data_IF_553587395136
#
_entry.id   IF_553587395136
#
_cell.length_a   1.000
_cell.length_b   1.000
_cell.length_c   1.000
_cell.angle_alpha   90.00
_cell.angle_beta   90.00
_cell.angle_gamma   90.00
#
_symmetry.space_group_name_H-M   'P 1'
#
loop_
_entity.id
_entity.type
_entity.pdbx_description
1 polymer ?
#
# COMPACT_ATOMS: atom_id res chain seq x y z
N UNK A 1 -24.22 -10.87 -12.16
CA UNK A 1 -23.09 -10.63 -12.21
C UNK A 1 -22.36 -11.47 -11.41
N UNK A 2 -21.53 -12.51 -11.57
CA UNK A 2 -20.91 -13.29 -10.46
C UNK A 2 -19.44 -13.49 -11.19
N UNK A 3 -18.20 -13.50 -10.42
CA UNK A 3 -16.87 -13.54 -10.47
C UNK A 3 -16.45 -14.66 -9.59
N UNK A 4 -15.40 -15.39 -9.68
CA UNK A 4 -14.33 -15.80 -8.43
C UNK A 4 -13.20 -15.33 -8.92
N UNK A 5 -12.46 -14.89 -7.77
CA UNK A 5 -11.26 -14.36 -7.75
C UNK A 5 -10.00 -15.42 -6.48
N UNK A 6 -8.91 -14.97 -6.73
CA UNK A 6 -8.22 -14.53 -5.36
C UNK A 6 -8.36 -13.28 -4.66
N UNK A 7 -8.23 -12.82 -3.28
CA UNK A 7 -8.05 -11.42 -3.73
C UNK A 7 -7.59 -11.20 -1.61
N UNK A 8 -6.98 -10.36 -1.88
CA UNK A 8 -6.43 -9.48 -0.63
C UNK A 8 -7.65 -9.38 0.13
N UNK A 9 -7.91 -9.56 1.85
CA UNK A 9 -8.73 -8.72 2.57
C UNK A 9 -7.95 -7.39 2.93
N UNK A 10 -8.53 -5.96 2.54
CA UNK A 10 -8.03 -4.93 3.04
C UNK A 10 -9.03 -4.25 3.75
N UNK A 11 -10.04 -4.56 4.29
CA UNK A 11 -11.07 -4.30 5.37
C UNK A 11 -12.06 -4.95 5.78
N UNK A 12 -12.66 -5.27 7.19
CA UNK A 12 -13.55 -5.85 7.50
C UNK A 12 -14.66 -5.16 8.41
N UNK A 13 -15.46 -5.15 8.14
CA UNK A 13 -16.60 -4.06 9.09
C UNK A 13 -17.70 -5.09 9.66
N UNK A 14 -17.82 -5.25 11.22
CA UNK A 14 -19.26 -6.21 11.01
C UNK A 14 -20.29 -5.23 10.27
N UNK A 15 -21.86 -5.86 10.48
CA UNK A 15 -22.56 -5.16 9.95
C UNK A 15 -23.83 -6.02 10.15
N UNK A 16 -24.91 -5.78 11.18
CA UNK A 16 -26.07 -6.28 11.59
C UNK A 16 -25.25 -7.07 12.71
N UNK A 17 -26.30 -7.95 12.89
CA UNK A 17 -26.20 -9.07 14.40
C UNK A 17 -24.75 -10.08 13.93
N UNK A 18 -24.86 -10.33 12.38
CA UNK A 18 -24.06 -11.73 12.33
C UNK A 18 -23.15 -10.97 10.99
N UNK A 19 -23.39 -10.16 10.21
CA UNK A 19 -22.86 -10.41 9.03
C UNK A 19 -21.62 -9.51 8.95
N UNK A 20 -20.56 -9.56 8.11
CA UNK A 20 -19.65 -8.66 7.58
C UNK A 20 -19.63 -7.96 6.41
N UNK A 21 -19.12 -5.98 6.05
CA UNK A 21 -18.96 -5.82 5.08
C UNK A 21 -17.70 -5.87 4.48
N UNK A 22 -16.56 -6.74 3.71
CA UNK A 22 -15.62 -7.15 2.96
C UNK A 22 -15.49 -6.04 2.11
N UNK A 23 -14.01 -5.36 1.85
CA UNK A 23 -13.32 -4.66 1.04
C UNK A 23 -11.91 -5.78 0.65
N UNK A 24 -12.26 -5.97 -0.65
CA UNK A 24 -11.69 -7.67 -1.28
C UNK A 24 -10.56 -6.32 -2.04
N UNK A 25 -9.06 -6.88 -2.26
CA UNK A 25 -8.48 -6.09 -3.87
C UNK A 25 -8.09 -7.53 -4.34
N UNK A 26 -8.46 -7.21 -5.50
CA UNK A 26 -7.98 -8.41 -6.42
C UNK A 26 -7.42 -8.27 -7.26
N UNK A 27 -6.80 -8.95 -8.60
CA UNK A 27 -5.80 -9.13 -9.39
C UNK A 27 -6.36 -8.06 -10.87
N UNK A 28 -7.97 -9.43 -11.19
CA UNK A 28 -8.40 -8.57 -12.27
C UNK A 28 -9.83 -7.84 -12.34
N UNK A 29 -10.28 -7.62 -10.85
CA UNK A 29 -11.60 -6.89 -10.79
C UNK A 29 -11.06 -5.95 -9.91
N UNK A 30 -9.62 -6.00 -9.99
CA UNK A 30 -9.71 -4.45 -8.64
C UNK A 30 -9.95 -4.48 -7.38
N UNK A 31 -10.74 -3.45 -6.86
CA UNK A 31 -11.39 -3.55 -5.65
C UNK A 31 -12.63 -3.61 -5.25
N UNK A 32 -13.27 -4.46 -4.73
CA UNK A 32 -14.58 -4.80 -4.44
C UNK A 32 -15.29 -4.77 -3.10
N UNK A 33 -16.75 -4.05 -2.83
CA UNK A 33 -17.06 -4.46 -1.47
C UNK A 33 -18.61 -5.50 -1.84
N UNK A 34 -18.11 -6.20 -0.65
CA UNK A 34 -19.28 -7.33 -0.32
C UNK A 34 -19.62 -7.84 0.76
N UNK A 35 -21.04 -8.39 1.11
CA UNK A 35 -21.70 -8.80 2.22
C UNK A 35 -20.99 -9.86 2.84
N UNK A 36 -20.37 -10.42 3.39
CA UNK A 36 -20.40 -11.62 4.00
C UNK A 36 -21.02 -12.18 5.08
N UNK A 37 -21.57 -13.26 4.85
CA UNK A 37 -23.10 -13.51 5.98
C UNK A 37 -22.67 -14.25 6.99
N UNK A 38 -22.93 -14.21 8.01
CA UNK A 38 -22.27 -14.57 9.28
C UNK A 38 -20.83 -14.46 9.52
N UNK A 39 -20.33 -13.31 8.92
CA UNK A 39 -19.10 -12.71 8.71
C UNK A 39 -18.38 -12.77 10.00
N UNK A 40 -19.08 -12.14 10.99
CA UNK A 40 -19.02 -12.02 12.42
C UNK A 40 -19.36 -13.07 13.22
N UNK A 41 -18.88 -14.68 12.46
CA UNK A 41 -19.08 -15.52 13.61
C UNK A 41 -18.05 -16.08 13.82
N UNK A 42 -17.39 -16.63 14.93
CA UNK A 42 -16.09 -17.52 15.29
C UNK A 42 -15.42 -17.88 14.37
N UNK A 43 -16.06 -18.59 13.27
CA UNK A 43 -15.51 -19.42 11.43
C UNK A 43 -14.81 -18.38 10.93
N UNK A 44 -15.71 -17.15 10.63
CA UNK A 44 -15.13 -16.38 9.77
C UNK A 44 -14.33 -15.61 10.06
N UNK A 45 -14.33 -14.90 11.32
CA UNK A 45 -13.36 -13.98 11.50
C UNK A 45 -11.66 -13.60 11.55
N UNK A 46 -11.55 -14.87 11.98
CA UNK A 46 -10.06 -15.25 11.13
C UNK A 46 -9.81 -15.23 10.07
N UNK A 47 -10.38 -15.46 9.43
CA UNK A 47 -10.40 -15.88 7.55
C UNK A 47 -10.32 -14.26 6.78
N UNK A 48 -11.20 -13.11 7.64
CA UNK A 48 -11.95 -12.06 7.05
C UNK A 48 -10.89 -11.00 7.71
N UNK A 49 -9.39 -11.00 8.66
CA UNK A 49 -8.68 -10.56 9.15
C UNK A 49 -8.09 -9.80 7.77
N UNK A 50 -8.06 -8.51 7.48
CA UNK A 50 -7.17 -7.42 6.79
C UNK A 50 -5.54 -8.06 6.98
N UNK A 51 -5.07 -8.01 5.78
CA UNK A 51 -4.04 -8.90 5.26
C UNK A 51 -3.96 -10.46 4.41
N UNK A 52 -5.51 -11.00 4.96
CA UNK A 52 -5.37 -12.64 4.28
C UNK A 52 -5.52 -12.43 2.54
N UNK A 53 -4.83 -13.85 2.48
CA UNK A 53 -5.49 -14.06 1.38
C UNK A 53 -7.05 -14.87 1.17
N UNK A 54 -7.56 -15.36 -0.04
CA UNK A 54 -8.80 -15.83 0.66
C UNK A 54 -9.18 -15.88 -1.28
N UNK A 55 -10.05 -17.54 -1.52
CA UNK A 55 -10.63 -17.52 -2.22
C UNK A 55 -12.09 -16.49 -2.30
N UNK A 56 -12.66 -15.83 -3.03
CA UNK A 56 -13.32 -14.78 -3.17
C UNK A 56 -14.39 -15.22 -4.40
N UNK A 57 -15.79 -16.08 -4.23
CA UNK A 57 -16.57 -15.85 -5.07
C UNK A 57 -17.79 -14.74 -4.70
N UNK A 58 -18.03 -13.94 -5.98
CA UNK A 58 -19.28 -12.53 -4.95
C UNK A 58 -19.96 -12.29 -6.52
N UNK A 59 -21.47 -12.60 -5.87
CA UNK A 59 -22.21 -12.44 -6.56
C UNK A 59 -23.40 -11.28 -6.26
N UNK A 60 -23.49 -10.63 -7.60
CA UNK A 60 -24.44 -9.50 -7.43
C UNK A 60 -25.96 -9.69 -8.71
N UNK A 61 -27.38 -9.13 -8.63
CA UNK A 61 -27.74 -8.97 -9.83
C UNK A 61 -27.31 -7.82 -10.56
N UNK A 62 -27.34 -6.72 -10.51
CA UNK A 62 -26.29 -5.79 -10.75
C UNK A 62 -24.53 -5.75 -10.70
N UNK A 63 -23.83 -4.99 -11.36
CA UNK A 63 -22.63 -4.75 -11.57
C UNK A 63 -22.54 -3.72 -10.25
N UNK A 64 -23.24 -3.31 -10.39
CA UNK A 64 -22.91 -1.44 -9.35
C UNK A 64 -23.46 -1.75 -7.93
N UNK A 65 -23.99 -2.52 -7.54
CA UNK A 65 -24.39 -3.12 -5.93
C UNK A 65 -23.77 -3.71 -4.84
N UNK A 66 -23.63 -3.65 -3.81
CA UNK A 66 -23.41 -4.40 -3.02
C UNK A 66 -23.75 -6.03 -2.85
N UNK A 67 -23.12 -6.40 -3.65
CA UNK A 67 -23.07 -8.07 -3.84
C UNK A 67 -22.83 -8.88 -2.68
N UNK A 68 -22.96 -10.14 -2.71
CA UNK A 68 -22.84 -11.30 -1.67
C UNK A 68 -21.44 -11.88 -1.54
N UNK A 69 -20.19 -11.77 -0.85
CA UNK A 69 -19.47 -12.22 -0.99
C UNK A 69 -19.11 -13.18 -0.24
N UNK A 70 -18.61 -14.87 -0.81
CA UNK A 70 -18.02 -15.51 0.28
C UNK A 70 -16.84 -15.40 -0.40
N UNK A 71 -16.09 -16.27 0.97
CA UNK A 71 -13.98 -16.29 1.17
C UNK A 71 -13.92 -17.66 1.88
N UNK A 72 -12.99 -18.23 1.44
CA UNK A 72 -12.80 -19.45 1.71
C UNK A 72 -11.01 -18.88 2.06
N UNK A 73 -10.63 -19.34 3.51
CA UNK A 73 -8.76 -19.16 3.24
C UNK A 73 -8.26 -19.61 2.70
N UNK A 74 -7.36 -19.03 1.39
CA UNK A 74 -5.87 -19.56 1.32
C UNK A 74 -5.04 -19.40 1.78
N UNK A 75 -4.53 -18.32 2.20
CA UNK A 75 -3.32 -18.09 3.20
C UNK A 75 -3.71 -17.24 4.11
N UNK A 76 -3.20 -17.19 5.06
CA UNK A 76 -3.30 -16.27 6.84
C UNK A 76 -1.93 -15.34 6.84
N UNK A 77 -1.71 -14.51 6.32
CA UNK A 77 -0.61 -13.98 6.57
C UNK A 77 -0.48 -12.70 8.00
N UNK A 78 -2.03 -12.24 8.43
CA UNK A 78 -2.23 -11.56 9.32
C UNK A 78 -2.05 -12.75 10.57
N UNK A 79 -1.91 -13.70 10.98
CA UNK A 79 -1.71 -14.51 11.98
C UNK A 79 -0.14 -14.52 11.77
N UNK A 80 0.39 -15.20 10.80
CA UNK A 80 2.34 -15.17 10.63
C UNK A 80 2.98 -13.95 11.15
N UNK A 81 2.44 -12.67 11.06
CA UNK A 81 3.10 -11.65 11.22
C UNK A 81 2.55 -11.10 12.84
N UNK A 82 0.99 -11.90 13.24
CA UNK A 82 0.80 -11.35 14.34
C UNK A 82 1.78 -10.90 15.61
N UNK A 83 2.33 -11.96 16.20
CA UNK A 83 3.43 -11.37 16.87
C UNK A 83 4.50 -10.29 16.75
N UNK A 84 4.45 -9.67 15.83
CA UNK A 84 5.28 -8.64 15.09
C UNK A 84 4.84 -7.45 14.91
N UNK A 85 5.03 -6.54 16.24
CA UNK A 85 3.90 -5.28 15.88
C UNK A 85 4.68 -4.30 14.65
N UNK A 86 5.63 -4.47 14.25
CA UNK A 86 6.42 -3.52 13.31
C UNK A 86 5.56 -4.28 11.79
N UNK A 87 5.68 -5.60 11.84
CA UNK A 87 5.49 -6.18 10.50
C UNK A 87 3.56 -5.93 10.36
N UNK A 88 3.13 -6.10 11.48
CA UNK A 88 1.40 -6.06 11.59
C UNK A 88 1.19 -4.76 11.23
N UNK A 89 1.73 -4.18 11.80
CA UNK A 89 1.67 -2.72 11.35
C UNK A 89 1.88 -2.07 10.05
N UNK A 90 2.96 -2.49 9.55
CA UNK A 90 3.03 -2.38 7.78
C UNK A 90 1.98 -2.83 7.01
N UNK A 91 1.52 -4.07 7.59
CA UNK A 91 0.62 -5.22 6.46
C UNK A 91 -0.93 -4.06 6.76
N UNK A 92 -1.03 -4.13 8.04
CA UNK A 92 -2.17 -2.84 7.98
C UNK A 92 -2.52 -1.72 7.35
N UNK A 93 -0.98 -1.34 7.26
CA UNK A 93 -0.76 0.09 6.66
C UNK A 93 -1.04 0.47 5.37
N UNK A 94 -0.60 -0.68 4.49
CA UNK A 94 -0.82 -1.41 3.24
C UNK A 94 -2.45 -1.11 3.14
N UNK A 95 -2.67 -2.39 3.58
CA UNK A 95 -4.49 -2.67 3.66
C UNK A 95 -5.26 -1.22 3.87
N UNK A 96 -4.96 -0.61 5.02
CA UNK A 96 -4.86 0.85 4.58
C UNK A 96 -5.47 1.77 3.66
N UNK A 97 -3.70 2.00 3.01
CA UNK A 97 -3.45 2.49 1.99
C UNK A 97 -4.34 2.24 0.42
N UNK A 98 -4.24 1.03 -0.16
CA UNK A 98 -5.04 0.44 -1.00
C UNK A 98 -6.60 0.82 -0.89
N UNK A 99 -7.28 0.87 0.39
CA UNK A 99 -8.82 1.34 0.47
C UNK A 99 -8.55 2.76 -0.47
N UNK A 100 -7.36 3.75 -1.19
CA UNK A 100 -7.94 4.80 -1.82
C UNK A 100 -7.95 4.26 -3.40
N UNK A 101 -7.55 3.26 -3.73
CA UNK A 101 -7.88 2.42 -5.46
C UNK A 101 -9.33 2.31 -5.65
N UNK A 102 -9.31 3.16 -6.76
CA UNK A 102 -11.06 3.04 -7.00
C UNK A 102 -12.06 1.70 -7.17
N UNK A 103 -12.88 1.48 -7.07
CA UNK A 103 -13.54 0.04 -7.17
C UNK A 103 -13.78 0.03 -8.24
N UNK A 104 -13.66 -1.36 -9.15
CA UNK A 104 -13.63 -2.16 -9.98
C UNK A 104 -12.77 -1.84 -11.21
N UNK A 105 -11.83 -1.21 -10.86
CA UNK A 105 -10.84 -1.01 -11.68
C UNK A 105 -9.47 -1.85 -11.78
N UNK A 106 -9.23 -2.39 -12.42
CA UNK A 106 -7.72 -3.49 -12.12
C UNK A 106 -6.65 -2.76 -11.73
N UNK A 107 -6.18 -3.09 -10.83
CA UNK A 107 -4.92 -2.76 -10.81
C UNK A 107 -3.59 -3.87 -10.66
N UNK A 108 -3.56 -4.24 -11.79
CA UNK A 108 -2.81 -5.75 -11.94
C UNK A 108 -1.29 -5.88 -11.20
N UNK A 109 -0.41 -4.71 -11.46
CA UNK A 109 0.82 -4.40 -11.32
C UNK A 109 0.87 -4.13 -9.80
N UNK A 110 -0.12 -3.23 -9.71
CA UNK A 110 -0.12 -2.97 -8.06
C UNK A 110 -0.49 -4.37 -7.06
N UNK A 111 -1.51 -5.32 -7.80
CA UNK A 111 -1.36 -6.44 -7.26
C UNK A 111 -0.59 -7.22 -6.76
N UNK A 112 0.25 -7.50 -8.30
CA UNK A 112 1.31 -8.39 -7.83
C UNK A 112 2.58 -7.64 -6.80
N UNK A 113 2.66 -6.42 -6.98
CA UNK A 113 4.00 -5.71 -6.07
C UNK A 113 3.14 -5.99 -4.74
N UNK A 114 2.05 -6.14 -4.41
CA UNK A 114 1.46 -6.06 -2.66
C UNK A 114 1.76 -7.76 -2.61
N UNK A 115 1.41 -8.73 -3.35
CA UNK A 115 2.07 -9.76 -3.21
C UNK A 115 3.14 -10.43 -2.81
N UNK A 116 4.28 -9.53 -3.88
CA UNK A 116 5.83 -9.70 -3.08
C UNK A 116 5.89 -9.26 -1.55
N UNK A 117 4.97 -8.15 -1.60
CA UNK A 117 5.60 -7.38 -0.21
C UNK A 117 5.00 -7.82 0.77
N UNK A 118 3.69 -8.98 0.70
CA UNK A 118 2.70 -9.54 2.00
C UNK A 118 3.56 -10.77 1.93
N UNK A 119 4.21 -11.24 0.78
CA UNK A 119 5.26 -12.82 0.96
C UNK A 119 6.61 -12.24 1.75
N UNK A 120 7.08 -11.22 1.63
CA UNK A 120 8.11 -10.13 2.15
C UNK A 120 7.95 -10.27 3.74
N UNK A 121 6.77 -10.05 4.36
CA UNK A 121 6.55 -9.76 5.75
C UNK A 121 6.52 -10.60 6.06
N UNK A 122 6.05 -12.01 5.69
CA UNK A 122 5.79 -13.12 6.46
C UNK A 122 6.89 -14.02 6.03
N UNK A 123 8.14 -13.90 5.49
CA UNK A 123 9.20 -14.97 5.29
C UNK A 123 10.42 -13.91 6.01
N UNK A 124 10.14 -13.43 7.07
CA UNK A 124 11.01 -13.10 8.06
C UNK A 124 11.83 -13.70 9.25
N UNK A 125 12.69 -13.64 8.92
CA UNK A 125 13.68 -14.17 10.58
C UNK A 125 13.49 -13.60 11.38
N UNK A 126 13.65 -14.50 12.49
CA UNK A 126 13.92 -13.08 14.05
C UNK A 126 14.73 -12.27 13.89
N UNK A 127 15.84 -12.41 13.02
CA UNK A 127 16.96 -11.20 13.41
C UNK A 127 16.85 -10.24 12.25
N UNK A 128 15.67 -10.27 11.17
CA UNK A 128 15.71 -9.56 9.92
C UNK A 128 15.57 -7.79 10.80
N UNK A 129 16.46 -7.23 9.94
CA UNK A 129 16.41 -5.68 10.68
C UNK A 129 15.37 -5.11 9.86
N UNK A 130 15.17 -4.99 8.80
CA UNK A 130 14.24 -4.80 7.96
C UNK A 130 15.12 -4.24 6.38
N UNK A 131 16.16 -4.52 5.90
CA UNK A 131 16.79 -4.37 5.28
C UNK A 131 15.94 -4.42 3.50
N UNK A 132 15.30 -5.60 3.79
CA UNK A 132 14.79 -5.91 2.79
C UNK A 132 13.38 -5.53 2.61
N UNK A 133 12.47 -5.57 3.31
CA UNK A 133 10.96 -5.16 3.31
C UNK A 133 10.70 -4.10 3.32
N UNK A 134 11.37 -2.82 3.89
CA UNK A 134 10.98 -1.89 4.03
C UNK A 134 11.47 -0.98 2.82
N UNK A 135 12.65 -1.30 2.29
CA UNK A 135 12.65 -0.68 0.78
C UNK A 135 11.44 -1.22 -0.12
N UNK A 136 10.90 -2.12 -0.11
CA UNK A 136 9.87 -2.60 -0.91
C UNK A 136 8.43 -1.98 -0.60
N UNK A 137 7.99 -1.84 1.02
CA UNK A 137 6.92 -1.08 1.13
C UNK A 137 7.13 0.63 0.79
N UNK A 138 8.20 0.79 0.35
CA UNK A 138 8.44 2.52 0.05
C UNK A 138 8.07 2.40 -1.36
N UNK A 139 8.46 1.24 -2.32
CA UNK A 139 8.13 1.02 -3.30
C UNK A 139 6.95 0.84 -3.60
N UNK A 140 5.88 -0.03 -3.12
CA UNK A 140 4.89 -0.21 -3.23
C UNK A 140 3.75 1.34 -2.68
N UNK A 141 4.41 1.98 -1.73
CA UNK A 141 3.62 3.61 -1.82
C UNK A 141 4.11 4.58 -3.43
N UNK A 142 4.84 4.10 -3.64
CA UNK A 142 5.54 4.86 -4.71
C UNK A 142 4.72 3.82 -6.36
N UNK A 143 4.51 2.86 -6.43
CA UNK A 143 3.23 2.06 -7.11
C UNK A 143 2.10 2.65 -7.41
N UNK A 144 1.76 2.74 -5.69
CA UNK A 144 0.48 3.17 -5.69
C UNK A 144 -0.04 4.63 -6.08
N UNK A 145 1.00 5.78 -5.80
CA UNK A 145 0.89 6.62 -6.23
C UNK A 145 0.56 6.89 -7.97
N UNK A 146 1.45 6.13 -8.55
CA UNK A 146 1.56 6.21 -9.90
C UNK A 146 0.56 5.58 -10.52
N UNK A 147 -0.20 4.13 -10.10
CA UNK A 147 -1.38 3.54 -10.39
C UNK A 147 -2.77 4.22 -10.34
N UNK A 148 -2.89 5.10 -9.20
CA UNK A 148 -3.59 5.78 -9.08
C UNK A 148 -3.78 7.24 -10.09
N UNK A 149 -2.77 7.59 -11.01
CA UNK A 149 -2.34 8.76 -12.03
C UNK A 149 -1.77 9.49 -10.95
N UNK A 150 -0.85 9.54 -10.26
CA UNK A 150 -0.08 10.87 -9.26
C UNK A 150 1.34 10.66 -9.02
N UNK A 151 1.75 9.54 -10.11
CA UNK A 151 3.42 9.27 -10.22
C UNK A 151 4.37 10.22 -10.68
N UNK A 152 5.72 9.89 -9.36
CA UNK A 152 6.40 11.10 -9.65
C UNK A 152 7.28 10.76 -11.18
N UNK A 153 7.86 11.80 -11.75
CA UNK A 153 8.65 11.86 -12.85
C UNK A 153 9.78 12.01 -12.09
N UNK A 154 10.57 10.57 -12.34
CA UNK A 154 11.95 10.41 -12.03
C UNK A 154 13.09 10.43 -12.71
N UNK A 155 12.38 10.94 -14.30
CA UNK A 155 13.58 10.22 -15.29
C UNK A 155 14.71 11.27 -15.77
N UNK A 156 14.11 12.37 -15.58
CA UNK A 156 15.36 13.55 -15.57
C UNK A 156 14.97 14.90 -14.75
N UNK A 157 16.28 15.70 -14.44
CA UNK A 157 15.95 17.04 -13.64
C UNK A 157 14.98 18.29 -14.20
N UNK A 158 13.87 18.01 -13.35
CA UNK A 158 12.90 19.03 -13.93
C UNK A 158 13.35 20.64 -14.42
N UNK A 159 14.78 21.11 -14.54
CA UNK A 159 15.25 21.85 -15.01
C UNK A 159 16.49 21.91 -15.92
N UNK A 160 17.41 21.37 -15.50
CA UNK A 160 18.60 21.19 -16.45
C UNK A 160 18.73 20.05 -17.43
N UNK A 161 17.37 18.94 -17.37
CA UNK A 161 16.99 18.04 -18.23
C UNK A 161 18.05 16.46 -17.68
N UNK A 162 19.11 16.35 -16.93
CA UNK A 162 19.83 15.79 -16.52
C UNK A 162 19.58 14.51 -16.15
N UNK A 163 19.90 13.64 -16.61
CA UNK A 163 19.46 12.11 -15.63
C UNK A 163 19.82 11.34 -14.36
N UNK A 164 21.20 12.28 -14.39
CA UNK A 164 22.00 11.68 -13.67
C UNK A 164 22.01 12.46 -12.31
N UNK A 165 22.86 11.97 -11.40
CA UNK A 165 22.38 12.57 -9.46
C UNK A 165 21.58 13.10 -9.22
N UNK A 166 20.19 12.56 -9.66
CA UNK A 166 19.18 12.69 -9.30
C UNK A 166 18.49 12.60 -7.67
N UNK A 167 18.90 13.94 -6.80
CA UNK A 167 19.09 13.44 -5.53
C UNK A 167 17.66 14.15 -4.72
N UNK A 168 16.67 14.91 -5.15
CA UNK A 168 15.31 15.39 -4.54
C UNK A 168 14.60 15.48 -5.75
N UNK A 169 13.13 15.44 -5.12
CA UNK A 169 12.11 15.98 -5.62
C UNK A 169 11.48 17.25 -5.49
N UNK A 170 10.52 17.74 -6.45
CA UNK A 170 9.89 19.22 -6.10
C UNK A 170 8.82 18.51 -5.82
N UNK A 171 8.51 19.48 -4.18
CA UNK A 171 6.92 19.06 -3.86
C UNK A 171 6.10 20.00 -4.77
N UNK A 172 6.22 20.40 -5.65
CA UNK A 172 5.03 21.56 -6.74
C UNK A 172 5.16 20.48 -7.71
N UNK A 173 6.10 19.86 -8.25
CA UNK A 173 5.78 19.74 -9.63
C UNK A 173 6.33 18.32 -8.73
N UNK A 174 6.31 17.59 -8.62
CA UNK A 174 6.85 16.21 -8.50
C UNK A 174 7.58 15.39 -9.28
N UNK A 175 8.87 16.13 -9.81
CA UNK A 175 9.50 15.71 -11.00
C UNK A 175 10.90 16.50 -10.12
N UNK A 176 11.84 14.75 -10.53
CA UNK A 176 13.18 14.70 -10.06
C UNK A 176 14.11 15.66 -10.24
N UNK A 177 14.62 16.48 -9.25
CA UNK A 177 16.04 17.62 -9.15
C UNK A 177 17.51 17.26 -9.25
N UNK A 178 18.48 17.01 -9.65
CA UNK A 178 20.21 17.30 -9.87
C UNK A 178 20.50 17.52 -8.45
N UNK A 179 21.63 17.24 -7.88
CA UNK A 179 22.23 17.80 -6.48
C UNK A 179 22.30 19.14 -6.91
N UNK A 180 23.07 19.76 -8.03
CA UNK A 180 23.33 20.86 -8.54
C UNK A 180 22.62 22.27 -8.54
N UNK A 181 21.57 21.56 -9.09
CA UNK A 181 20.12 22.45 -9.07
C UNK A 181 19.42 22.33 -7.61
N UNK A 182 19.27 21.29 -7.02
CA UNK A 182 18.73 21.58 -5.84
C UNK A 182 19.80 22.23 -4.61
N UNK A 183 21.08 22.31 -4.79
CA UNK A 183 21.85 23.23 -3.73
C UNK A 183 21.25 24.21 -3.16
N UNK A 184 20.54 24.91 -3.60
CA UNK A 184 20.22 26.38 -3.26
C UNK A 184 18.88 26.34 -2.71
N UNK A 185 18.06 25.16 -2.60
CA UNK A 185 17.16 24.86 -2.40
C UNK A 185 16.55 23.69 -1.50
N UNK A 186 18.00 23.23 -1.16
CA UNK A 186 17.28 21.56 -0.36
C UNK A 186 16.46 21.61 1.09
N UNK A 187 16.36 22.81 1.95
CA UNK A 187 15.04 22.64 2.51
C UNK A 187 13.77 22.93 2.19
N UNK A 188 13.68 23.25 0.78
CA UNK A 188 11.94 22.91 0.33
C UNK A 188 12.19 22.40 -0.79
N UNK A 189 13.25 21.84 -0.80
CA UNK A 189 12.84 19.75 -1.47
C UNK A 189 12.40 18.71 -0.77
N UNK A 190 12.01 17.35 -1.21
CA UNK A 190 12.05 16.62 -0.77
C UNK A 190 13.47 15.56 -1.14
N UNK A 191 14.08 14.89 0.03
CA UNK A 191 14.83 14.01 -0.78
C UNK A 191 14.42 12.86 -1.66
N UNK A 192 15.17 12.10 -2.40
CA UNK A 192 15.22 11.17 -3.53
C UNK A 192 16.09 9.84 -2.63
N UNK A 193 15.40 8.93 -2.28
CA UNK A 193 16.42 7.97 -1.80
C UNK A 193 16.59 7.06 -3.27
N UNK A 194 18.11 7.28 -3.38
CA UNK A 194 18.97 6.47 -3.92
C UNK A 194 18.43 4.96 -4.50
N UNK A 195 18.03 4.27 -3.80
CA UNK A 195 17.39 2.95 -3.86
C UNK A 195 16.30 2.80 -4.32
N UNK A 196 15.38 4.29 -4.61
CA UNK A 196 13.87 4.41 -5.50
C UNK A 196 14.22 4.28 -6.91
N UNK A 197 15.77 4.33 -7.53
CA UNK A 197 16.21 4.79 -8.59
C UNK A 197 17.12 3.48 -9.09
N UNK A 198 18.06 3.10 -8.04
CA UNK A 198 18.82 1.79 -8.29
C UNK A 198 18.29 0.95 -7.40
N UNK A 199 18.26 -0.88 -8.30
CA UNK A 199 17.72 -1.65 -7.99
C UNK A 199 18.96 -2.09 -6.66
N UNK A 200 19.93 -1.84 -6.32
CA UNK A 200 21.15 -2.43 -5.66
C UNK A 200 21.66 -1.39 -4.63
N UNK A 201 21.18 -0.34 -4.63
CA UNK A 201 21.04 0.99 -3.83
C UNK A 201 21.60 0.24 -2.08
N UNK A 202 22.94 0.40 -1.55
CA UNK A 202 22.54 0.53 0.11
C UNK A 202 21.62 1.49 0.63
N UNK A 203 21.05 0.86 1.49
CA UNK A 203 19.51 1.10 2.22
C UNK A 203 20.21 1.78 3.59
N UNK A 204 20.04 2.98 4.45
CA UNK A 204 19.98 3.23 5.32
C UNK A 204 18.68 3.46 5.83
N UNK A 205 18.48 3.30 7.25
CA UNK A 205 17.25 3.44 8.03
C UNK A 205 16.67 5.06 8.06
N UNK A 206 17.87 5.99 7.40
CA UNK A 206 17.48 7.32 7.07
C UNK A 206 16.36 7.52 5.97
N UNK A 207 16.81 6.47 4.49
CA UNK A 207 16.86 6.38 3.21
C UNK A 207 15.31 6.03 3.34
N UNK A 208 14.86 4.82 4.18
CA UNK A 208 13.49 4.61 4.34
C UNK A 208 12.68 5.37 4.97
N UNK A 209 12.93 6.08 5.75
CA UNK A 209 11.72 7.46 6.53
C UNK A 209 12.00 8.82 5.08
N UNK A 210 13.12 8.63 4.85
CA UNK A 210 12.88 10.14 3.58
C UNK A 210 11.76 9.37 2.72
N UNK A 211 12.22 8.38 1.77
CA UNK A 211 10.97 7.33 1.14
C UNK A 211 9.82 7.59 1.70
N UNK A 212 9.29 7.40 3.02
CA UNK A 212 7.85 7.40 3.34
C UNK A 212 7.57 8.59 3.74
N UNK A 213 8.59 9.53 3.77
CA UNK A 213 8.44 11.07 4.13
C UNK A 213 7.65 11.87 2.32
N UNK A 214 8.46 11.10 1.67
CA UNK A 214 8.18 11.90 0.25
C UNK A 214 6.92 11.16 -0.66
N UNK A 215 6.72 9.87 -0.21
CA UNK A 215 5.18 9.07 -0.53
C UNK A 215 4.31 10.09 0.27
N UNK A 216 4.68 10.10 1.28
CA UNK A 216 3.98 10.84 2.26
C UNK A 216 3.27 12.15 2.38
N UNK A 217 3.83 12.94 1.51
CA UNK A 217 3.38 14.13 1.02
C UNK A 217 2.37 14.20 -0.01
N UNK A 218 3.31 13.37 -1.07
CA UNK A 218 2.09 13.42 -2.01
C UNK A 218 1.09 12.19 -2.17
N UNK A 219 0.96 11.45 -1.27
CA UNK A 219 -0.52 10.62 -0.73
C UNK A 219 -1.43 11.68 -0.13
N UNK A 220 -1.10 12.60 0.76
CA UNK A 220 -1.54 13.81 1.91
C UNK A 220 -2.28 14.55 0.97
N UNK A 221 -1.31 15.30 -0.36
CA UNK A 221 -1.21 16.06 -0.78
C UNK A 221 -2.49 15.90 -2.20
N UNK A 222 -2.33 15.28 -2.77
CA UNK A 222 -2.87 14.89 -4.10
C UNK A 222 -3.99 13.64 -3.83
N UNK A 223 -4.17 12.82 -2.79
CA UNK A 223 -4.96 11.89 -2.88
C UNK A 223 -6.02 12.02 -1.51
N UNK A 224 -5.19 12.08 -0.62
CA UNK A 224 -6.24 12.10 0.82
C UNK A 224 -7.06 13.71 0.99
N UNK A 225 -6.40 14.60 0.61
CA UNK A 225 -6.48 15.90 1.08
C UNK A 225 -7.64 16.76 0.00
N UNK A 226 -7.43 16.40 -1.57
CA UNK A 226 -8.42 16.32 -2.19
C UNK A 226 -9.61 15.58 -2.38
N UNK A 227 -10.05 14.61 -1.57
CA UNK A 227 -10.93 13.83 -0.77
C UNK A 227 -11.63 13.67 0.21
N UNK A 228 -11.32 15.13 0.80
CA UNK A 228 -11.66 15.33 2.31
C UNK A 228 -11.02 14.08 3.57
N UNK A 229 -10.16 13.64 3.03
CA UNK A 229 -9.35 12.49 4.16
C UNK A 229 -8.29 12.83 4.94
N UNK A 230 -7.87 12.20 5.41
CA UNK A 230 -6.73 12.19 6.51
C UNK A 230 -5.98 10.63 5.85
N UNK A 231 -4.32 10.71 6.14
CA UNK A 231 -3.42 9.78 5.83
C UNK A 231 -4.18 9.06 6.77
N UNK A 232 -4.39 6.90 6.54
CA UNK A 232 -4.21 6.47 7.43
C UNK A 232 -3.54 6.65 8.52
N UNK A 233 -4.07 6.82 10.00
CA UNK A 233 -3.43 6.57 11.46
C UNK A 233 -2.48 5.88 11.54
N UNK A 234 -2.89 4.37 10.92
CA UNK A 234 -1.83 3.36 11.33
C UNK A 234 -0.64 3.29 10.65
N UNK A 235 -0.66 4.34 9.39
CA UNK A 235 0.85 4.45 8.61
C UNK A 235 1.41 5.41 9.65
N UNK A 236 0.99 6.44 10.15
CA UNK A 236 1.59 7.48 11.24
C UNK A 236 2.32 6.41 11.86
N UNK A 237 1.62 5.58 12.86
CA UNK A 237 2.12 4.63 13.66
C UNK A 237 3.31 3.69 13.31
N UNK A 238 3.38 3.29 12.26
CA UNK A 238 4.79 2.30 11.21
C UNK A 238 5.68 3.44 11.25
N UNK A 239 5.88 4.74 10.91
CA UNK A 239 6.86 5.82 11.12
C UNK A 239 7.02 5.75 12.28
N UNK A 240 6.24 5.99 13.28
CA UNK A 240 6.89 6.21 14.78
C UNK A 240 7.64 5.22 15.56
N UNK A 241 6.92 3.90 15.11
CA UNK A 241 8.20 2.71 15.37
C UNK A 241 9.16 2.98 14.77
N UNK A 242 9.24 2.80 13.12
CA UNK A 242 10.49 2.53 12.53
C UNK A 242 11.29 4.05 12.91
N UNK A 243 11.35 5.42 13.75
CA UNK A 243 11.97 6.60 14.27
C UNK A 243 12.57 6.16 15.64
N UNK A 244 11.96 5.03 16.38
CA UNK A 244 12.64 4.19 17.80
C UNK A 244 13.65 3.70 17.44
#
# INVERSE_FOLDING_TARGET
MEWRSEGLIIRTRPHGEGNAIVDIFTREQGRYVGLVRGGNSRKQRPILQSGNMVSALWRARLSEQLGVLTAENLHAYSAEVLDNNILLTAMQSMCALLQMTPERHAYARLYDAVQVLLSSLSNLSADDDGAFWLPLYVRFEMMLLEEIGFGLDMEACAVSGVKEGLTHISPRSGRAVCAEVAAPYGDKLLPLPSFLLLDNAAVSKGDVLAGLALTGYFLERRCYTPNQLTLPPIRARLINILKK
#
